data_IF_282712244366
#
_entry.id   IF_282712244366
#
_cell.length_a   1.000
_cell.length_b   1.000
_cell.length_c   1.000
_cell.angle_alpha   90.00
_cell.angle_beta   90.00
_cell.angle_gamma   90.00
#
_symmetry.space_group_name_H-M   'P 1'
#
loop_
_entity.id
_entity.type
_entity.pdbx_description
1 polymer ?
#
# COMPACT_ATOMS: atom_id res chain seq x y z
N UNK A 1 -12.85 -57.97 -20.84
CA UNK A 1 -14.29 -57.27 -19.94
C UNK A 1 -13.19 -56.76 -18.90
N UNK A 2 -12.62 -55.82 -18.57
CA UNK A 2 -12.54 -55.42 -17.08
C UNK A 2 -12.18 -53.87 -17.21
N UNK A 3 -13.37 -53.49 -16.34
CA UNK A 3 -13.90 -52.15 -15.81
C UNK A 3 -13.14 -51.66 -14.83
N UNK A 4 -12.74 -50.77 -15.11
CA UNK A 4 -11.79 -50.15 -13.79
C UNK A 4 -11.59 -48.70 -14.21
N UNK A 5 -12.03 -47.36 -13.43
CA UNK A 5 -12.89 -46.08 -13.60
C UNK A 5 -12.34 -44.99 -13.77
N UNK A 6 -12.89 -44.39 -14.49
CA UNK A 6 -12.26 -42.50 -14.58
C UNK A 6 -12.59 -42.08 -13.02
N UNK A 7 -11.23 -42.54 -12.34
CA UNK A 7 -11.14 -41.26 -11.31
C UNK A 7 -9.80 -41.01 -11.14
N UNK A 8 -9.64 -40.17 -12.05
CA UNK A 8 -8.08 -39.07 -12.02
C UNK A 8 -8.36 -37.64 -12.24
N UNK A 9 -9.86 -37.44 -12.27
CA UNK A 9 -10.19 -36.16 -12.66
C UNK A 9 -10.94 -35.41 -11.68
N UNK A 10 -10.86 -35.07 -10.53
CA UNK A 10 -11.22 -34.41 -9.13
C UNK A 10 -10.58 -34.31 -8.38
N UNK A 11 -8.85 -33.47 -8.67
CA UNK A 11 -8.44 -33.37 -7.55
C UNK A 11 -7.17 -32.54 -7.82
N UNK A 12 -7.68 -31.35 -8.66
CA UNK A 12 -7.45 -30.06 -9.02
C UNK A 12 -8.10 -28.99 -8.29
N UNK A 13 -8.51 -29.19 -7.16
CA UNK A 13 -9.79 -27.88 -6.65
C UNK A 13 -8.13 -27.35 -6.33
N UNK A 14 -7.99 -26.47 -6.37
CA UNK A 14 -7.09 -24.72 -6.52
C UNK A 14 -6.83 -24.59 -5.04
N UNK A 15 -5.26 -24.74 -5.14
CA UNK A 15 -4.58 -24.16 -4.15
C UNK A 15 -4.35 -22.36 -5.01
N UNK A 16 -5.42 -21.43 -4.99
CA UNK A 16 -4.54 -20.32 -4.88
C UNK A 16 -3.97 -19.87 -3.39
N UNK A 17 -3.25 -20.21 -3.46
CA UNK A 17 -2.00 -19.47 -2.56
C UNK A 17 -2.19 -18.08 -2.43
N UNK A 18 -3.08 -17.66 -1.24
CA UNK A 18 -3.29 -15.88 -1.38
C UNK A 18 -2.04 -15.55 -0.41
N UNK A 19 -1.02 -14.67 -1.24
CA UNK A 19 0.35 -15.10 -0.91
C UNK A 19 0.10 -13.43 0.15
N UNK A 20 0.63 -14.05 1.90
CA UNK A 20 0.10 -13.08 2.63
C UNK A 20 0.59 -11.40 1.59
N UNK A 21 -0.10 -10.10 2.41
CA UNK A 21 0.18 -8.98 1.15
C UNK A 21 1.52 -8.61 1.63
N UNK A 22 2.35 -7.73 0.89
CA UNK A 22 3.84 -7.52 0.94
C UNK A 22 3.92 -6.73 2.46
N UNK A 23 3.02 -5.60 2.50
CA UNK A 23 3.42 -4.49 3.76
C UNK A 23 3.04 -5.75 5.15
N UNK A 24 2.14 -6.88 5.48
CA UNK A 24 2.69 -7.41 6.35
C UNK A 24 3.89 -8.64 6.57
N UNK A 25 4.17 -8.72 5.15
CA UNK A 25 5.40 -9.19 5.15
C UNK A 25 7.10 -8.31 6.03
N UNK A 26 6.21 -7.11 5.10
CA UNK A 26 7.24 -6.03 5.85
C UNK A 26 7.09 -5.79 7.48
N UNK A 27 5.60 -5.44 7.61
CA UNK A 27 5.82 -5.33 8.97
C UNK A 27 6.21 -6.36 10.13
N UNK A 28 6.32 -7.79 9.95
CA UNK A 28 6.94 -8.89 10.78
C UNK A 28 8.37 -8.73 10.08
N UNK A 29 9.14 -8.63 9.01
CA UNK A 29 10.72 -7.96 9.17
C UNK A 29 10.82 -6.86 10.24
N UNK A 30 10.08 -5.68 10.19
CA UNK A 30 10.32 -4.50 11.05
C UNK A 30 10.25 -5.52 12.44
N UNK A 31 8.89 -5.93 12.89
CA UNK A 31 9.15 -6.22 14.08
C UNK A 31 10.08 -7.41 14.84
N UNK A 32 10.39 -8.11 13.75
CA UNK A 32 11.70 -9.28 14.05
C UNK A 32 13.24 -8.63 14.51
N UNK A 33 13.12 -7.43 13.72
CA UNK A 33 14.83 -6.66 14.10
C UNK A 33 14.49 -5.14 15.02
N UNK A 34 13.55 -4.75 15.45
CA UNK A 34 13.36 -3.50 15.77
C UNK A 34 13.76 -3.31 17.07
N UNK A 35 14.45 -3.92 17.85
CA UNK A 35 14.75 -4.50 19.56
C UNK A 35 14.08 -3.46 20.49
N UNK A 36 13.00 -3.03 20.25
CA UNK A 36 11.74 -2.26 20.74
C UNK A 36 10.42 -2.14 20.25
N UNK A 37 10.18 -1.37 20.94
CA UNK A 37 9.05 -0.80 20.58
C UNK A 37 8.51 -0.16 19.26
N UNK A 38 7.65 -0.69 17.96
CA UNK A 38 7.56 -0.39 16.72
C UNK A 38 6.48 0.68 17.06
N UNK A 39 6.83 2.33 16.44
CA UNK A 39 5.84 3.02 16.01
C UNK A 39 4.49 2.49 15.77
N UNK A 40 3.42 3.63 16.47
CA UNK A 40 1.68 3.63 15.59
C UNK A 40 1.70 4.02 14.39
N UNK A 41 0.45 3.86 13.80
CA UNK A 41 -0.27 3.91 12.62
C UNK A 41 -0.46 5.39 12.80
N UNK A 42 0.02 6.15 12.14
CA UNK A 42 -0.03 7.34 11.47
C UNK A 42 -1.75 8.18 12.00
N UNK A 43 -1.93 9.16 12.34
CA UNK A 43 -2.89 9.98 11.97
C UNK A 43 -3.27 10.06 10.42
N UNK A 44 -4.31 10.98 9.94
CA UNK A 44 -4.98 11.29 8.81
C UNK A 44 -3.83 12.47 8.67
N UNK A 45 -4.00 13.18 9.79
CA UNK A 45 -2.48 14.46 9.17
C UNK A 45 -1.25 14.49 9.18
N UNK A 46 -0.82 13.41 10.30
CA UNK A 46 0.19 13.04 9.39
C UNK A 46 0.33 12.40 7.95
N UNK A 47 -0.28 11.56 8.06
CA UNK A 47 -0.10 10.73 6.72
C UNK A 47 -0.48 11.79 5.49
N UNK A 48 -1.31 12.65 5.59
CA UNK A 48 -1.45 13.57 4.45
C UNK A 48 0.02 14.06 4.14
N UNK A 49 0.72 14.85 5.53
CA UNK A 49 1.51 15.78 4.82
C UNK A 49 2.94 14.58 4.71
N UNK A 50 3.28 13.34 5.19
CA UNK A 50 4.40 12.95 4.72
C UNK A 50 3.46 12.24 3.00
N UNK A 51 2.59 11.99 3.25
CA UNK A 51 2.56 11.06 1.73
C UNK A 51 2.36 12.26 0.60
N UNK A 52 2.58 13.41 0.79
CA UNK A 52 2.53 14.47 -0.38
C UNK A 52 3.96 14.72 -1.12
N UNK A 53 4.90 14.90 0.78
CA UNK A 53 6.20 15.14 0.67
C UNK A 53 7.07 13.81 -0.05
N UNK A 54 6.41 12.58 0.30
CA UNK A 54 7.24 11.49 0.04
C UNK A 54 7.18 11.26 -1.68
N UNK A 55 5.74 11.26 -2.32
CA UNK A 55 5.41 11.24 -3.56
C UNK A 55 5.50 12.04 -4.42
N UNK A 56 4.89 13.39 -3.94
CA UNK A 56 4.76 14.34 -5.13
C UNK A 56 6.46 15.87 -4.63
N UNK A 57 6.87 15.43 -3.32
CA UNK A 57 7.66 16.06 -2.94
C UNK A 57 7.32 18.01 -2.45
N UNK A 58 6.46 17.95 -1.93
CA UNK A 58 5.59 19.42 -1.92
C UNK A 58 5.09 19.61 -1.10
N UNK A 59 4.68 20.89 -0.06
CA UNK A 59 4.36 20.72 1.09
C UNK A 59 2.51 21.15 0.63
N UNK A 60 2.19 20.58 1.54
CA UNK A 60 0.51 21.03 1.18
C UNK A 60 -0.15 22.61 1.67
N UNK A 61 -1.03 22.74 0.73
CA UNK A 61 -1.41 24.14 1.91
C UNK A 61 -2.99 23.66 2.73
N UNK A 62 -2.75 24.86 3.47
CA UNK A 62 -3.36 24.44 4.70
C UNK A 62 -5.06 24.21 4.54
N UNK A 63 -5.54 24.64 3.16
CA UNK A 63 -6.88 24.78 2.84
C UNK A 63 -6.73 22.98 2.31
N UNK A 64 -5.99 22.65 1.38
CA UNK A 64 -6.15 21.07 1.18
C UNK A 64 -5.70 20.15 2.08
N UNK A 65 -5.37 20.60 3.26
CA UNK A 65 -5.25 19.34 4.75
C UNK A 65 -6.69 19.68 5.08
N UNK A 66 -6.84 20.86 5.59
CA UNK A 66 -8.61 20.96 5.85
C UNK A 66 -9.86 19.84 5.31
N UNK A 67 -9.54 20.05 3.57
CA UNK A 67 -10.43 19.19 2.98
C UNK A 67 -10.23 17.78 2.99
N UNK A 68 -9.15 17.11 3.00
CA UNK A 68 -8.57 15.43 3.53
C UNK A 68 -8.96 15.60 5.13
N UNK A 69 -8.88 16.26 5.61
CA UNK A 69 -9.58 16.00 7.12
C UNK A 69 -10.87 15.74 7.40
N UNK A 70 -11.68 16.77 6.53
CA UNK A 70 -13.27 16.35 6.69
C UNK A 70 -13.40 15.33 5.78
N UNK A 71 -12.96 14.78 4.94
CA UNK A 71 -13.28 14.02 4.23
C UNK A 71 -14.10 12.84 5.03
N UNK A 72 -15.40 12.08 4.64
CA UNK A 72 -15.48 10.81 5.44
C UNK A 72 -14.88 9.70 4.88
N UNK A 73 -15.07 9.40 3.60
CA UNK A 73 -14.77 8.49 2.55
C UNK A 73 -14.04 7.53 3.39
N UNK A 74 -14.21 5.86 3.48
CA UNK A 74 -13.55 5.35 3.74
C UNK A 74 -11.82 4.87 3.72
N UNK A 75 -12.06 5.33 1.79
CA UNK A 75 -11.26 5.09 1.04
C UNK A 75 -10.16 5.89 0.71
N UNK A 76 -10.28 7.43 1.12
CA UNK A 76 -10.17 8.88 0.97
C UNK A 76 -8.31 8.64 0.79
N UNK A 77 -7.59 7.66 1.73
CA UNK A 77 -6.05 7.48 1.35
C UNK A 77 -6.01 6.99 0.27
N UNK A 78 -6.35 5.89 0.18
CA UNK A 78 -6.27 5.09 -1.67
C UNK A 78 -6.47 6.09 -2.56
N UNK A 79 -7.28 7.08 -2.50
CA UNK A 79 -7.80 7.47 -4.06
C UNK A 79 -6.76 8.60 -4.04
N UNK A 80 -6.03 9.42 -2.11
CA UNK A 80 -4.95 10.27 -2.89
C UNK A 80 -4.06 9.71 -3.18
N UNK A 81 -3.31 8.20 -2.68
CA UNK A 81 -1.90 7.86 -3.37
C UNK A 81 -2.67 7.57 -5.04
N UNK A 82 -3.76 6.89 -5.34
CA UNK A 82 -4.26 6.88 -7.12
C UNK A 82 -3.49 8.08 -7.36
N UNK A 83 -3.90 9.31 -6.84
CA UNK A 83 -4.06 10.70 -7.41
C UNK A 83 -2.57 11.29 -7.53
N UNK A 84 -2.10 11.20 -6.33
CA UNK A 84 -1.04 11.26 -6.27
C UNK A 84 0.50 10.48 -7.18
N UNK A 85 0.08 9.08 -7.04
CA UNK A 85 1.29 8.37 -8.17
C UNK A 85 0.72 8.75 -9.77
N UNK A 86 -0.27 9.52 -9.91
CA UNK A 86 -0.56 9.83 -11.50
C UNK A 86 -0.32 10.86 -12.02
N UNK A 87 -0.24 11.95 -10.96
CA UNK A 87 0.72 12.93 -11.58
C UNK A 87 1.93 13.28 -11.55
N UNK A 88 2.39 14.63 -12.54
CA UNK A 88 3.21 14.58 -13.16
C UNK A 88 4.23 14.82 -11.90
N UNK A 89 4.00 15.84 -10.53
CA UNK A 89 4.93 16.15 -9.96
C UNK A 89 5.56 14.61 -9.30
N UNK A 90 4.69 13.16 -9.02
CA UNK A 90 5.46 12.38 -9.07
C UNK A 90 7.01 11.66 -9.89
N UNK A 91 6.43 11.87 -10.76
CA UNK A 91 7.53 11.31 -12.04
C UNK A 91 8.44 12.38 -11.84
N UNK A 92 8.85 13.57 -11.83
CA UNK A 92 9.41 14.67 -11.77
C UNK A 92 9.91 14.27 -10.11
N UNK A 93 9.46 14.38 -8.99
CA UNK A 93 9.90 14.17 -7.40
C UNK A 93 10.94 12.64 -7.59
N UNK A 94 10.57 11.79 -8.26
CA UNK A 94 11.31 10.70 -8.35
C UNK A 94 12.77 10.79 -8.92
N UNK A 95 12.14 10.94 -10.22
CA UNK A 95 13.30 11.34 -10.61
C UNK A 95 14.45 11.75 -10.54
N UNK A 96 14.76 13.18 -9.67
CA UNK A 96 15.90 13.55 -9.01
C UNK A 96 16.28 12.41 -8.12
N UNK A 97 15.02 12.15 -6.97
CA UNK A 97 15.39 11.34 -6.00
C UNK A 97 16.25 9.75 -6.35
N UNK A 98 16.28 9.59 -7.41
CA UNK A 98 16.47 8.00 -8.07
C UNK A 98 17.81 8.34 -8.68
N UNK A 99 18.16 9.59 -9.57
CA UNK A 99 19.31 10.22 -9.87
C UNK A 99 20.44 10.61 -8.80
N UNK A 100 21.33 9.40 -8.52
CA UNK A 100 22.30 9.34 -7.22
C UNK A 100 23.93 9.71 -8.58
#
# INVERSE_FOLDING_TARGET
>A
MRWTPLICLWLTAGMALNAEPLHRQIDRHIAARAGGPVAGLSDDSEFYRRVRLDLAGDIPTAAEVRAFLKNPAKDKRTKLIDQLLAGDAFAAHWTDRLTV
#
